data_IF_657125105559
#
_entry.id   IF_657125105559
#
_cell.length_a   1.000
_cell.length_b   1.000
_cell.length_c   1.000
_cell.angle_alpha   90.00
_cell.angle_beta   90.00
_cell.angle_gamma   90.00
#
_symmetry.space_group_name_H-M   'P 1'
#
loop_
_entity.id
_entity.type
_entity.pdbx_description
1 polymer ?
#
# COMPACT_ATOMS: atom_id res chain seq x y z
N UNK A 1 7.24 13.87 -5.83
CA UNK A 1 6.21 13.74 -4.85
C UNK A 1 6.35 12.94 -4.05
N UNK A 2 6.53 12.91 -2.58
CA UNK A 2 7.75 11.96 -2.15
C UNK A 2 6.16 10.44 -1.73
N UNK A 3 6.19 9.99 -2.43
CA UNK A 3 4.86 8.70 -1.91
C UNK A 3 5.07 8.22 -0.72
N UNK A 4 3.67 7.88 -0.58
CA UNK A 4 3.35 7.09 0.89
C UNK A 4 3.12 6.03 0.80
N UNK A 5 3.17 4.45 1.61
CA UNK A 5 3.20 3.59 1.17
C UNK A 5 1.89 3.22 2.51
N UNK A 6 0.67 2.58 2.20
CA UNK A 6 -0.01 1.96 3.31
C UNK A 6 -0.37 0.40 2.90
N UNK A 7 0.81 -0.37 4.24
CA UNK A 7 0.83 -2.21 4.23
C UNK A 7 -0.89 -2.42 3.98
N UNK A 8 -1.43 -2.89 3.12
CA UNK A 8 -2.40 -4.36 3.52
C UNK A 8 -2.42 -4.89 5.22
N UNK A 9 -3.10 -5.04 5.53
CA UNK A 9 -3.23 -6.21 6.52
C UNK A 9 -2.84 -7.55 6.59
N UNK A 10 -2.91 -7.83 5.41
CA UNK A 10 -2.77 -9.42 4.87
C UNK A 10 -1.22 -9.23 4.43
N UNK A 11 -0.08 -8.62 4.41
CA UNK A 11 1.05 -8.16 3.78
C UNK A 11 2.04 -8.65 5.06
N UNK A 12 3.12 -9.18 4.64
CA UNK A 12 4.10 -9.50 6.21
C UNK A 12 4.63 -8.49 6.61
N UNK A 13 4.76 -8.07 8.15
CA UNK A 13 5.41 -7.13 8.74
C UNK A 13 6.88 -6.72 8.38
N UNK A 14 7.57 -7.73 7.50
CA UNK A 14 8.70 -7.70 7.48
C UNK A 14 8.91 -6.74 6.56
N UNK A 15 8.14 -6.15 5.70
CA UNK A 15 8.15 -5.44 4.67
C UNK A 15 8.58 -4.12 5.21
N UNK A 16 7.11 -3.78 5.98
CA UNK A 16 7.03 -2.47 6.62
C UNK A 16 8.50 -2.38 7.42
N UNK A 17 8.39 -3.35 8.21
CA UNK A 17 9.99 -3.33 9.21
C UNK A 17 11.16 -3.05 8.41
N UNK A 18 11.43 -3.79 7.37
CA UNK A 18 12.45 -3.54 6.69
C UNK A 18 12.92 -2.52 5.74
N UNK A 19 11.47 -1.68 5.14
CA UNK A 19 11.69 -0.77 4.61
C UNK A 19 12.04 0.48 5.56
N UNK A 20 11.43 0.65 6.86
CA UNK A 20 11.80 1.46 7.58
C UNK A 20 12.84 1.40 8.10
N UNK A 21 13.79 0.58 7.97
CA UNK A 21 15.30 0.49 7.96
C UNK A 21 16.22 0.33 7.30
N UNK A 22 15.44 0.37 5.94
CA UNK A 22 16.61 1.20 4.67
C UNK A 22 16.71 2.04 4.51
N UNK A 23 15.12 2.54 4.23
CA UNK A 23 14.61 3.74 3.94
C UNK A 23 14.07 4.66 4.51
N UNK A 24 14.62 4.77 5.92
CA UNK A 24 13.83 6.21 7.17
C UNK A 24 13.09 7.07 6.47
N UNK A 25 13.26 7.89 5.45
CA UNK A 25 12.54 8.75 4.74
C UNK A 25 11.08 8.34 4.33
N UNK A 26 10.89 6.91 4.00
CA UNK A 26 10.02 6.96 3.21
C UNK A 26 8.55 6.75 4.41
N UNK A 27 8.11 7.74 4.02
CA UNK A 27 6.63 7.28 4.74
C UNK A 27 5.76 6.02 4.36
N UNK A 28 6.17 5.23 5.48
CA UNK A 28 5.19 3.88 6.03
C UNK A 28 4.34 3.05 7.19
N UNK A 29 2.93 2.87 6.31
CA UNK A 29 1.96 2.57 7.71
C UNK A 29 1.42 1.11 7.48
N UNK A 30 0.85 0.83 8.30
CA UNK A 30 0.05 -0.89 7.69
C UNK A 30 -1.45 -0.79 8.30
N UNK A 31 -1.91 -1.23 7.85
CA UNK A 31 -3.22 -1.60 8.45
C UNK A 31 -3.47 -2.06 9.95
N UNK A 32 -3.75 -1.26 11.04
CA UNK A 32 -4.19 -2.06 12.43
C UNK A 32 -3.00 -0.72 12.97
N UNK A 33 -1.53 0.43 12.14
CA UNK A 33 -1.30 1.17 12.99
C UNK A 33 -2.13 2.37 13.39
N UNK A 34 -1.25 3.20 14.83
CA UNK A 34 -1.52 4.43 15.17
C UNK A 34 -1.99 5.34 13.65
N UNK A 35 -3.73 5.36 13.72
CA UNK A 35 -3.84 6.89 12.70
C UNK A 35 -3.97 6.18 11.43
N UNK A 36 -4.03 4.88 11.63
CA UNK A 36 -4.56 4.01 10.02
C UNK A 36 -5.72 3.23 10.01
N UNK A 37 -6.73 2.76 8.94
CA UNK A 37 -7.62 2.04 9.19
C UNK A 37 -7.35 1.13 10.34
N UNK A 38 -8.42 0.83 10.74
CA UNK A 38 -8.40 -0.45 12.04
C UNK A 38 -8.07 -1.80 11.09
N UNK A 39 -7.84 -3.49 12.07
CA UNK A 39 -7.59 -4.43 11.21
C UNK A 39 -9.03 -4.89 11.04
N UNK A 40 -8.81 -5.77 9.95
CA UNK A 40 -10.39 -5.84 9.20
C UNK A 40 -11.13 -4.58 8.30
N UNK A 41 -10.63 -3.69 8.34
CA UNK A 41 -11.45 -2.48 7.86
C UNK A 41 -11.49 -3.08 6.31
N UNK A 42 -12.76 -3.05 5.48
CA UNK A 42 -13.41 -3.37 4.24
C UNK A 42 -12.40 -2.73 3.05
N UNK A 43 -11.94 -3.36 2.18
CA UNK A 43 -11.04 -3.10 1.08
C UNK A 43 -11.39 -1.19 1.02
N UNK A 44 -13.36 -1.19 0.20
CA UNK A 44 -13.55 -0.25 -0.64
C UNK A 44 -13.01 1.21 0.92
N UNK A 45 -13.02 1.14 1.92
CA UNK A 45 -12.83 1.81 3.08
C UNK A 45 -11.55 2.11 3.03
N UNK A 46 -10.30 1.03 3.15
CA UNK A 46 -9.09 1.30 2.68
C UNK A 46 -8.72 2.40 1.33
N UNK A 47 -9.36 2.30 0.09
CA UNK A 47 -8.99 2.84 -0.77
C UNK A 47 -9.60 4.40 -0.61
N UNK A 48 -10.66 4.28 -0.04
CA UNK A 48 -10.74 5.84 0.33
C UNK A 48 -9.94 7.05 1.38
N UNK A 49 -9.48 5.82 2.42
CA UNK A 49 -8.53 6.78 3.30
C UNK A 49 -7.47 6.68 2.65
N UNK A 50 -6.77 5.87 1.52
CA UNK A 50 -5.85 5.94 1.01
C UNK A 50 -5.49 7.29 -0.06
N UNK A 51 -6.96 7.55 -0.55
CA UNK A 51 -7.20 8.76 -1.69
C UNK A 51 -7.07 9.79 -0.59
N UNK A 52 -8.04 9.88 0.45
CA UNK A 52 -7.65 11.62 1.62
C UNK A 52 -6.28 11.72 1.76
N UNK A 53 -5.84 10.61 1.96
CA UNK A 53 -4.53 10.79 2.92
C UNK A 53 -3.20 10.79 1.95
N UNK A 54 -3.59 10.73 0.42
CA UNK A 54 -2.79 10.52 -0.52
C UNK A 54 -1.33 9.28 -0.17
N UNK A 55 -2.00 8.17 -0.05
CA UNK A 55 -1.61 6.91 -0.18
C UNK A 55 -1.47 6.10 -0.76
N UNK A 56 -0.53 5.15 -1.69
CA UNK A 56 -0.25 4.51 -2.20
C UNK A 56 -0.72 2.66 -1.51
N UNK A 57 -1.29 2.26 -1.98
CA UNK A 57 -1.85 1.13 -1.45
C UNK A 57 -0.78 -0.52 -1.80
N UNK A 58 -0.20 -0.88 -0.72
CA UNK A 58 0.68 -2.12 -1.24
C UNK A 58 -0.33 -2.96 -0.52
N UNK A 59 -0.54 -4.37 -1.19
CA UNK A 59 -1.70 -5.20 -1.79
C UNK A 59 -0.96 -6.65 -1.95
N UNK A 60 -1.58 -8.24 -1.26
CA UNK A 60 -1.07 -9.20 -1.94
C UNK A 60 -2.63 -9.46 -2.69
N UNK A 61 -3.73 -8.84 -2.45
CA UNK A 61 -4.75 -9.19 -3.14
C UNK A 61 -5.02 -9.15 -4.37
N UNK A 62 -4.72 -9.69 -4.81
CA UNK A 62 -4.80 -10.26 -6.65
C UNK A 62 -5.83 -10.04 -7.25
N UNK A 63 -6.88 -10.75 -6.63
CA UNK A 63 -8.05 -11.65 -6.61
C UNK A 63 -9.34 -10.37 -6.79
N UNK A 64 -9.65 -9.69 -5.52
CA UNK A 64 -10.65 -8.96 -5.52
C UNK A 64 -10.48 -7.43 -5.68
N UNK A 65 -8.82 -6.68 -5.09
CA UNK A 65 -8.48 -5.42 -5.52
C UNK A 65 -8.81 -4.95 -6.89
N UNK A 66 -8.78 -5.18 -8.05
CA UNK A 66 -9.03 -4.90 -8.56
C UNK A 66 -10.51 -4.42 -9.21
N UNK A 67 -11.20 -5.12 -8.58
CA UNK A 67 -13.44 -4.72 -8.55
C UNK A 67 -13.38 -3.44 -7.74
N UNK A 68 -12.58 -3.78 -6.47
CA UNK A 68 -13.11 -2.58 -5.49
C UNK A 68 -12.25 -1.70 -6.55
N UNK A 69 -10.84 -1.29 -7.19
CA UNK A 69 -10.53 -0.20 -7.45
C UNK A 69 -11.95 0.17 -8.82
N UNK A 70 -12.11 -0.91 -9.49
CA UNK A 70 -13.01 -0.39 -10.60
C UNK A 70 -14.00 0.44 -10.06
N UNK A 71 -14.74 -0.26 -9.07
CA UNK A 71 -16.13 0.46 -8.02
C UNK A 71 -15.80 1.60 -7.44
N UNK A 72 -14.58 1.55 -7.19
CA UNK A 72 -13.99 2.71 -6.77
C UNK A 72 -13.77 4.05 -7.74
N UNK A 73 -13.36 3.92 -8.89
CA UNK A 73 -13.43 4.94 -10.08
C UNK A 73 -14.74 5.07 -10.69
N UNK A 74 -15.90 4.10 -10.52
CA UNK A 74 -16.87 4.27 -11.05
C UNK A 74 -17.47 5.28 -10.42
N UNK A 75 -17.36 5.39 -9.12
CA UNK A 75 -17.98 6.56 -7.92
C UNK A 75 -17.36 7.78 -8.29
N UNK A 76 -16.45 7.96 -9.28
CA UNK A 76 -16.00 8.97 -9.46
C UNK A 76 -14.65 9.54 -7.99
N UNK A 77 -14.21 8.47 -7.46
CA UNK A 77 -13.32 8.25 -6.87
C UNK A 77 -11.94 8.25 -7.60
N UNK A 78 -10.49 8.86 -7.29
CA UNK A 78 -9.68 8.38 -7.37
C UNK A 78 -8.62 7.91 -6.61
N UNK A 79 -7.26 7.06 -6.45
CA UNK A 79 -6.33 6.56 -6.05
C UNK A 79 -4.78 7.09 -6.19
N UNK A 80 -4.08 7.36 -4.99
CA UNK A 80 -2.68 7.82 -5.34
C UNK A 80 -1.83 6.34 -5.94
N UNK A 81 -2.57 5.61 -6.11
CA UNK A 81 -1.98 4.12 -6.43
C UNK A 81 -2.27 2.81 -5.87
N UNK A 82 -1.72 2.04 -6.40
CA UNK A 82 -1.70 0.74 -5.82
C UNK A 82 -0.84 -0.44 -6.36
N UNK A 83 0.10 -0.81 -5.37
CA UNK A 83 0.62 -1.83 -5.90
C UNK A 83 0.59 -3.36 -5.32
N UNK A 84 0.80 -4.11 -6.07
CA UNK A 84 0.63 -5.46 -5.82
C UNK A 84 1.93 -6.36 -5.27
N UNK A 85 2.46 -6.55 -4.61
CA UNK A 85 3.24 -7.39 -4.07
C UNK A 85 3.73 -8.34 -5.63
N UNK A 86 5.08 -8.70 -6.28
CA UNK A 86 5.34 -9.60 -7.13
C UNK A 86 5.67 -10.86 -6.41
N UNK A 87 4.86 -12.33 -6.56
CA UNK A 87 4.66 -13.43 -5.96
C UNK A 87 5.96 -14.43 -6.52
N UNK A 88 6.41 -13.58 -7.11
CA UNK A 88 7.66 -14.44 -8.28
C UNK A 88 9.07 -13.57 -7.60
N UNK A 89 9.04 -12.67 -6.90
CA UNK A 89 10.42 -12.19 -6.37
C UNK A 89 10.12 -12.69 -4.54
N UNK A 90 11.19 -12.57 -3.93
CA UNK A 90 11.87 -12.58 -3.17
C UNK A 90 11.01 -11.21 -2.15
N UNK A 91 10.73 -11.36 -0.83
CA UNK A 91 10.66 -10.40 -0.03
C UNK A 91 11.54 -9.18 0.04
N UNK A 92 12.70 -9.55 -0.02
CA UNK A 92 14.50 -8.52 -0.57
C UNK A 92 13.83 -7.86 -2.03
N UNK A 93 13.81 -8.34 -2.74
CA UNK A 93 13.72 -8.18 -4.49
C UNK A 93 12.48 -7.22 -4.34
N UNK A 94 10.87 -7.83 -3.94
CA UNK A 94 9.95 -6.60 -3.54
C UNK A 94 10.51 -5.31 -2.78
N UNK A 95 11.16 -5.02 -2.03
CA UNK A 95 11.13 -4.15 -1.21
C UNK A 95 12.50 -3.55 -1.88
N UNK A 96 13.06 -3.58 -2.44
CA UNK A 96 13.96 -2.54 -3.59
C UNK A 96 13.07 -1.69 -4.50
N UNK A 97 12.49 -3.36 -4.95
CA UNK A 97 11.68 -2.31 -6.16
C UNK A 97 10.71 -1.32 -5.63
N UNK A 98 9.81 -1.15 -4.10
CA UNK A 98 9.27 -0.11 -3.64
C UNK A 98 10.15 0.78 -3.28
N UNK A 99 11.61 0.63 -2.72
CA UNK A 99 12.41 1.63 -2.38
C UNK A 99 12.33 2.70 -3.90
N UNK A 100 13.16 1.83 -4.68
CA UNK A 100 13.43 2.18 -6.34
C UNK A 100 12.27 3.42 -6.87
N UNK A 101 10.82 3.32 -6.89
CA UNK A 101 9.75 3.65 -7.35
C UNK A 101 9.27 4.68 -6.40
N UNK A 102 9.57 4.55 -4.97
CA UNK A 102 9.47 5.62 -4.18
C UNK A 102 10.79 6.94 -4.57
N UNK A 103 11.90 6.55 -4.74
CA UNK A 103 12.76 7.99 -4.59
C UNK A 103 12.77 8.43 -6.39
N UNK A 104 12.25 7.65 -7.52
CA UNK A 104 12.08 8.29 -8.85
C UNK A 104 10.43 9.12 -8.72
N UNK A 105 9.55 9.12 -8.04
CA UNK A 105 8.49 10.01 -7.66
C UNK A 105 8.58 11.47 -7.42
#
# INVERSE_FOLDING_TARGET
MALKYLMDENVDPAYSTQIRRKCPNLVICAVGEIGTPSLSTLDPEILLWCEEYNFVLVTNNRKSMPVHLTDHIAQSHHVSGIFILNSNLSIGQNIEELIIISECS
#
